data_IF_446168113734
#
_entry.id   IF_446168113734
#
_cell.length_a   1.000
_cell.length_b   1.000
_cell.length_c   1.000
_cell.angle_alpha   90.00
_cell.angle_beta   90.00
_cell.angle_gamma   90.00
#
_symmetry.space_group_name_H-M   'P 1'
#
loop_
_entity.id
_entity.type
_entity.pdbx_description
1 polymer ?
#
# COMPACT_ATOMS: atom_id res chain seq x y z
N UNK A 1 0.79 9.41 -26.69
CA UNK A 1 0.74 10.05 -25.42
C UNK A 1 2.01 9.01 -24.79
N UNK A 2 2.66 9.53 -23.82
CA UNK A 2 3.36 8.97 -22.98
C UNK A 2 3.10 8.34 -22.08
N UNK A 3 3.41 6.95 -21.43
CA UNK A 3 3.08 5.88 -20.55
C UNK A 3 4.50 5.85 -19.18
N UNK A 4 3.63 6.18 -18.24
CA UNK A 4 4.37 5.90 -17.33
C UNK A 4 4.04 4.86 -15.77
N UNK A 5 4.94 4.07 -15.77
CA UNK A 5 4.86 2.95 -14.81
C UNK A 5 5.90 3.51 -13.39
N UNK A 6 5.32 3.36 -12.36
CA UNK A 6 6.20 3.78 -11.16
C UNK A 6 5.44 2.10 -10.32
N UNK A 7 6.41 1.70 -9.48
CA UNK A 7 6.07 0.96 -8.50
C UNK A 7 6.76 1.07 -7.63
N UNK A 8 6.20 1.16 -6.14
CA UNK A 8 7.04 1.79 -4.99
C UNK A 8 6.35 0.42 -3.82
N UNK A 9 7.26 0.25 -3.45
CA UNK A 9 7.34 -0.96 -2.16
C UNK A 9 7.58 -0.46 -0.81
N UNK A 10 6.84 -0.63 0.45
CA UNK A 10 7.05 -0.73 1.55
C UNK A 10 7.11 -1.84 2.64
N UNK A 11 8.17 -2.14 2.99
CA UNK A 11 7.88 -3.13 3.91
C UNK A 11 8.43 -2.82 5.53
N UNK A 12 7.39 -3.39 6.37
CA UNK A 12 7.87 -3.19 7.98
C UNK A 12 7.74 -4.31 8.29
N UNK A 13 8.63 -4.75 9.23
CA UNK A 13 8.44 -5.64 10.65
C UNK A 13 7.20 -5.24 11.10
N UNK A 14 6.78 -6.33 11.60
CA UNK A 14 5.87 -6.84 13.45
C UNK A 14 6.54 -7.28 13.71
N UNK A 15 7.04 -8.17 13.23
CA UNK A 15 7.56 -9.15 14.49
C UNK A 15 8.58 -10.28 13.82
N UNK A 16 9.06 -11.46 14.36
CA UNK A 16 9.82 -12.48 13.52
C UNK A 16 9.20 -13.31 12.52
N UNK A 17 7.91 -13.06 12.79
CA UNK A 17 7.15 -13.99 12.15
C UNK A 17 6.20 -12.85 11.13
N UNK A 18 5.76 -11.84 11.73
CA UNK A 18 4.73 -10.94 10.80
C UNK A 18 5.16 -9.59 10.03
N UNK A 19 5.25 -9.42 8.41
CA UNK A 19 5.48 -8.13 8.24
C UNK A 19 4.69 -7.78 7.26
N UNK A 20 4.35 -6.69 7.38
CA UNK A 20 3.52 -5.63 6.63
C UNK A 20 4.36 -5.30 5.66
N UNK A 21 3.86 -5.47 4.42
CA UNK A 21 4.06 -5.06 3.10
C UNK A 21 2.84 -4.28 2.26
N UNK A 22 3.30 -3.33 1.69
CA UNK A 22 2.41 -2.00 0.68
C UNK A 22 2.87 -2.04 -0.48
N UNK A 23 2.49 -2.53 -1.37
CA UNK A 23 2.76 -2.06 -3.14
C UNK A 23 1.78 -0.86 -3.32
N UNK A 24 2.60 -0.55 -4.20
CA UNK A 24 1.33 1.18 -4.54
C UNK A 24 2.16 0.63 -6.17
N UNK A 25 1.15 0.91 -6.83
CA UNK A 25 1.53 0.89 -8.59
C UNK A 25 1.01 2.07 -9.14
N UNK A 26 1.57 2.71 -10.09
CA UNK A 26 0.96 3.61 -11.04
C UNK A 26 1.02 3.60 -12.50
N UNK A 27 0.54 3.62 -12.96
CA UNK A 27 0.02 3.55 -14.80
C UNK A 27 -0.68 4.50 -14.97
N UNK A 28 -0.13 5.41 -15.36
CA UNK A 28 -0.37 6.97 -16.05
C UNK A 28 0.06 6.26 -17.74
N UNK A 29 -1.69 6.75 -17.95
CA UNK A 29 -1.81 6.04 -19.71
C UNK A 29 -2.09 7.27 -20.77
N UNK A 30 -1.54 7.31 -21.88
CA UNK A 30 -1.73 8.60 -22.44
C UNK A 30 -1.63 9.91 -22.25
N UNK A 31 -0.34 9.99 -21.29
CA UNK A 31 0.03 11.83 -21.08
C UNK A 31 0.36 12.62 -22.18
N UNK A 32 -0.61 13.68 -22.27
CA UNK A 32 -0.15 14.52 -23.18
C UNK A 32 0.14 16.04 -22.63
N UNK A 33 1.10 16.78 -23.28
CA UNK A 33 0.73 18.33 -23.01
C UNK A 33 -0.65 19.04 -23.38
N UNK A 34 -1.16 19.82 -22.04
CA UNK A 34 -2.64 20.43 -22.53
C UNK A 34 -2.45 21.92 -22.35
N UNK A 35 -3.13 22.81 -22.72
CA UNK A 35 -3.09 24.07 -21.82
C UNK A 35 -4.31 24.34 -21.56
N UNK A 36 -4.35 24.59 -19.88
CA UNK A 36 -5.31 24.94 -19.34
C UNK A 36 -5.75 26.46 -19.23
N UNK A 37 -6.96 27.18 -19.34
CA UNK A 37 -6.68 28.42 -18.41
C UNK A 37 -7.46 28.11 -17.27
N UNK A 38 -6.72 28.48 -16.08
CA UNK A 38 -7.09 28.63 -14.47
C UNK A 38 -6.86 30.15 -13.79
N UNK A 39 -7.72 30.58 -13.46
CA UNK A 39 -7.51 31.81 -13.24
C UNK A 39 -7.40 32.96 -14.20
N UNK A 40 -7.74 32.62 -15.62
CA UNK A 40 -7.91 33.81 -16.58
C UNK A 40 -5.96 33.48 -17.03
N UNK A 41 -5.07 32.80 -15.79
CA UNK A 41 -3.96 32.63 -16.87
C UNK A 41 -3.74 31.12 -17.32
N UNK A 42 -2.85 31.17 -18.28
CA UNK A 42 -2.60 29.80 -19.01
C UNK A 42 -1.53 29.41 -18.42
N UNK A 43 -1.82 27.78 -17.87
CA UNK A 43 -1.01 27.31 -17.43
C UNK A 43 -0.73 26.02 -18.24
N UNK A 44 0.37 25.27 -18.53
CA UNK A 44 0.83 24.34 -18.58
C UNK A 44 0.66 23.05 -18.36
N UNK A 45 -0.26 22.00 -18.58
CA UNK A 45 -0.30 20.55 -17.41
C UNK A 45 -0.62 19.99 -18.46
N UNK A 46 -0.20 18.59 -17.93
CA UNK A 46 -0.45 16.97 -18.33
C UNK A 46 -2.28 16.30 -18.47
N UNK A 47 -2.56 16.16 -19.60
CA UNK A 47 -3.69 15.11 -19.71
C UNK A 47 -3.51 13.85 -19.60
N UNK A 48 -4.20 13.11 -19.00
CA UNK A 48 -3.97 11.55 -19.37
C UNK A 48 -4.66 10.39 -18.45
N UNK A 49 -5.05 9.35 -18.40
CA UNK A 49 -5.95 8.45 -17.57
C UNK A 49 -4.32 8.05 -16.52
N UNK A 50 -5.04 8.07 -15.17
CA UNK A 50 -4.17 7.65 -13.94
C UNK A 50 -5.34 6.37 -13.26
N UNK A 51 -3.80 4.83 -13.52
CA UNK A 51 -4.53 3.97 -12.68
C UNK A 51 -3.26 4.09 -11.80
N UNK A 52 -4.25 3.76 -10.66
CA UNK A 52 -3.54 3.26 -8.95
C UNK A 52 -3.95 1.86 -8.65
N UNK A 53 -2.69 0.95 -8.29
CA UNK A 53 -3.25 -0.50 -7.37
C UNK A 53 -2.23 -0.17 -5.92
N UNK A 54 -3.61 -0.05 -5.30
CA UNK A 54 -2.91 -0.01 -3.99
C UNK A 54 -3.02 -1.74 -3.26
N UNK A 55 -2.07 -2.58 -2.98
CA UNK A 55 -1.87 -3.37 -1.97
C UNK A 55 -1.67 -3.76 -1.30
N UNK A 56 -2.20 -4.03 -0.01
CA UNK A 56 -1.51 -4.30 1.21
C UNK A 56 -1.55 -5.91 1.59
N UNK A 57 -0.40 -6.17 2.44
CA UNK A 57 -0.48 -7.82 2.51
C UNK A 57 0.25 -8.20 4.01
N UNK A 58 -0.12 -9.07 4.84
CA UNK A 58 0.39 -9.29 5.94
C UNK A 58 0.95 -10.63 5.24
N UNK A 59 2.84 -11.14 5.49
CA UNK A 59 3.38 -11.90 5.28
C UNK A 59 3.73 -12.30 6.59
N UNK A 60 3.42 -13.83 6.62
CA UNK A 60 3.79 -14.73 7.37
C UNK A 60 4.58 -15.72 7.06
N UNK A 61 5.89 -15.70 8.37
CA UNK A 61 7.37 -16.45 8.10
C UNK A 61 8.08 -15.78 6.84
N UNK A 62 8.49 -14.62 6.66
CA UNK A 62 9.12 -13.71 5.59
C UNK A 62 10.41 -13.82 5.66
N UNK A 63 11.25 -14.39 6.63
CA UNK A 63 12.82 -14.63 6.88
C UNK A 63 12.93 -16.45 6.48
N UNK A 64 12.13 -17.23 6.56
CA UNK A 64 12.21 -18.81 6.11
C UNK A 64 13.12 -19.30 6.91
N UNK A 65 13.83 -18.55 8.23
CA UNK A 65 14.10 -19.20 9.46
C UNK A 65 13.98 -20.55 10.34
N UNK A 66 12.86 -20.52 9.65
CA UNK A 66 11.96 -21.50 10.69
C UNK A 66 11.56 -23.09 10.45
N UNK A 67 12.42 -23.00 9.54
CA UNK A 67 12.58 -24.53 8.94
C UNK A 67 13.74 -25.38 9.60
N UNK A 68 14.91 -24.61 10.18
CA UNK A 68 16.02 -24.87 10.36
C UNK A 68 16.06 -26.07 11.85
N UNK A 69 15.73 -24.83 12.92
CA UNK A 69 15.99 -24.86 14.42
C UNK A 69 14.81 -24.28 15.27
N UNK A 70 14.65 -25.06 16.10
CA UNK A 70 13.69 -25.89 17.14
C UNK A 70 12.43 -24.21 17.42
N UNK A 71 11.57 -23.88 16.81
CA UNK A 71 10.35 -23.29 16.24
C UNK A 71 9.28 -24.55 16.73
N UNK A 72 9.49 -25.95 17.38
CA UNK A 72 8.24 -26.36 18.03
C UNK A 72 8.46 -26.76 19.29
N UNK A 73 8.92 -26.22 20.04
CA UNK A 73 9.00 -25.47 21.70
C UNK A 73 8.10 -23.90 21.56
N UNK A 74 8.31 -23.39 20.59
CA UNK A 74 8.35 -21.66 20.59
C UNK A 74 5.96 -21.70 19.46
N UNK A 75 6.42 -22.38 18.93
CA UNK A 75 4.54 -23.07 18.45
C UNK A 75 3.85 -23.06 19.56
N UNK A 76 4.20 -24.23 20.17
CA UNK A 76 3.63 -24.80 21.27
C UNK A 76 3.16 -23.85 22.42
N UNK A 77 3.55 -22.44 22.22
CA UNK A 77 2.98 -21.65 23.51
C UNK A 77 2.01 -20.62 22.65
N UNK A 78 2.61 -20.55 20.80
CA UNK A 78 1.44 -19.93 20.10
C UNK A 78 0.14 -20.64 20.19
N UNK A 79 0.17 -21.69 20.93
CA UNK A 79 -1.26 -22.79 20.56
C UNK A 79 -2.19 -22.60 22.27
N UNK A 80 -1.65 -21.22 22.84
CA UNK A 80 -3.31 -20.69 23.78
C UNK A 80 -4.27 -20.46 22.73
N UNK A 81 -4.45 -20.09 21.62
CA UNK A 81 -5.50 -20.37 21.16
C UNK A 81 -6.21 -19.12 20.11
N UNK A 82 -6.76 -18.79 21.16
CA UNK A 82 -8.15 -17.86 21.17
C UNK A 82 -7.36 -16.30 21.22
N UNK A 83 -6.24 -15.86 21.67
CA UNK A 83 -5.60 -14.76 21.72
C UNK A 83 -5.36 -14.12 20.50
N UNK A 84 -4.81 -15.07 19.78
CA UNK A 84 -3.64 -14.62 18.31
C UNK A 84 -4.71 -14.33 17.45
N UNK A 85 -6.30 -15.29 17.32
CA UNK A 85 -7.31 -14.71 16.36
C UNK A 85 -7.82 -13.16 16.37
N UNK A 86 -8.13 -12.83 17.47
CA UNK A 86 -8.55 -11.30 17.68
C UNK A 86 -7.48 -10.29 17.81
N UNK A 87 -6.27 -10.72 17.96
CA UNK A 87 -4.68 -10.01 17.76
C UNK A 87 -4.71 -9.74 16.35
N UNK A 88 -4.98 -10.65 15.76
CA UNK A 88 -4.71 -11.33 14.06
C UNK A 88 -5.47 -10.31 13.15
N UNK A 89 -7.03 -10.51 13.59
CA UNK A 89 -7.94 -9.64 12.83
C UNK A 89 -7.99 -8.37 13.31
N UNK A 90 -7.25 -7.96 14.52
CA UNK A 90 -6.93 -6.23 14.55
C UNK A 90 -6.04 -5.86 13.93
N UNK A 91 -4.99 -6.78 13.74
CA UNK A 91 -3.02 -6.53 12.67
C UNK A 91 -4.03 -6.29 11.42
N UNK A 92 -4.73 -6.86 11.10
CA UNK A 92 -5.64 -7.47 9.51
C UNK A 92 -6.40 -6.37 9.41
N UNK A 93 -7.36 -5.83 10.92
CA UNK A 93 -8.10 -4.75 10.52
C UNK A 93 -7.41 -3.20 10.53
N UNK A 94 -5.97 -3.25 11.59
CA UNK A 94 -5.18 -1.97 11.28
C UNK A 94 -4.76 -1.76 10.13
N UNK A 95 -3.95 -2.90 9.36
CA UNK A 95 -3.65 -2.65 7.90
C UNK A 95 -4.55 -2.44 6.91
N UNK A 96 -5.94 -2.75 7.69
CA UNK A 96 -6.95 -2.06 6.28
C UNK A 96 -7.30 -1.07 6.68
N UNK A 97 -7.59 -0.28 8.00
CA UNK A 97 -7.52 0.99 7.83
C UNK A 97 -6.67 1.77 7.48
N UNK A 98 -5.40 1.71 7.75
CA UNK A 98 -4.16 2.02 7.15
C UNK A 98 -4.01 2.45 5.62
N UNK A 99 -4.10 1.32 5.19
CA UNK A 99 -4.34 0.87 3.67
C UNK A 99 -5.27 2.03 2.79
N UNK A 100 -6.80 2.05 4.06
CA UNK A 100 -7.37 2.70 3.39
C UNK A 100 -7.60 4.44 3.40
N UNK A 101 -6.86 4.62 4.83
CA UNK A 101 -6.55 6.23 4.79
C UNK A 101 -5.47 6.70 4.10
N UNK A 102 -4.34 5.79 3.84
CA UNK A 102 -3.24 5.73 2.93
C UNK A 102 -4.04 6.19 1.66
N UNK A 103 -5.12 5.38 1.02
CA UNK A 103 -5.76 5.56 -0.17
C UNK A 103 -6.51 6.71 -0.49
N UNK A 104 -7.57 7.28 0.49
CA UNK A 104 -8.19 8.38 0.89
C UNK A 104 -7.25 9.84 0.77
N UNK A 105 -6.23 9.48 1.26
CA UNK A 105 -5.02 10.56 1.41
C UNK A 105 -4.55 10.95 -0.08
N UNK A 106 -4.37 9.87 -0.66
CA UNK A 106 -3.95 9.25 -2.23
C UNK A 106 -5.20 10.03 -3.34
N UNK A 107 -6.34 9.90 -3.13
CA UNK A 107 -7.60 10.41 -3.81
C UNK A 107 -7.68 11.82 -3.50
N UNK A 108 -7.59 12.38 -2.14
CA UNK A 108 -7.26 13.51 -1.82
C UNK A 108 -6.69 14.30 -2.31
N UNK A 109 -5.12 13.92 -2.31
CA UNK A 109 -4.38 14.74 -3.15
C UNK A 109 -4.09 14.54 -4.20
N UNK A 110 -4.87 14.17 -5.13
CA UNK A 110 -4.81 13.83 -6.39
C UNK A 110 -6.49 15.09 -6.90
N UNK A 111 -7.56 14.33 -6.09
CA UNK A 111 -8.57 15.63 -5.97
C UNK A 111 -8.31 16.86 -6.02
N UNK A 112 -7.48 17.53 -4.64
CA UNK A 112 -6.75 18.75 -4.34
C UNK A 112 -5.98 19.04 -5.88
N UNK A 113 -5.23 18.17 -6.10
CA UNK A 113 -4.98 18.62 -7.41
C UNK A 113 -5.58 19.30 -8.67
N UNK A 114 -6.27 18.44 -8.86
CA UNK A 114 -7.62 18.77 -9.80
C UNK A 114 -8.58 19.88 -9.88
N UNK A 115 -8.74 20.09 -8.65
CA UNK A 115 -9.37 21.25 -8.33
C UNK A 115 -8.11 23.14 -7.87
N UNK A 116 -8.01 23.38 -8.96
CA UNK A 116 -7.38 24.85 -8.66
C UNK A 116 -7.30 25.54 -10.49
#
# INVERSE_FOLDING_TARGET
>A
GKEIKIKWTAKKKISDYFRNVIELKWHILGMVDAEVEIEGQKQKTNKGEVKIDFKATLERDYEKRWEDKPVWKFLRGIYDKYIIRTTMEQYESNLVNKASSYFEQIKAFLNLSGRQ
#
